data_IF_016626771190
#
_entry.id   IF_016626771190
#
_cell.length_a   1.000
_cell.length_b   1.000
_cell.length_c   1.000
_cell.angle_alpha   90.00
_cell.angle_beta   90.00
_cell.angle_gamma   90.00
#
_symmetry.space_group_name_H-M   'P 1'
#
loop_
_entity.id
_entity.type
_entity.pdbx_description
1 polymer ?
#
# COMPACT_ATOMS: atom_id res chain seq x y z
N UNK A 1 -5.18 -10.76 -0.21
CA UNK A 1 -4.19 -11.14 -1.21
C UNK A 1 -5.08 -10.82 -3.05
N UNK A 2 -4.27 -9.67 -3.21
CA UNK A 2 -4.75 -9.09 -4.32
C UNK A 2 -3.78 -9.90 -5.65
N UNK A 3 -4.61 -10.46 -6.63
CA UNK A 3 -3.85 -11.15 -8.07
C UNK A 3 -4.25 -9.85 -9.59
N UNK A 4 -3.75 -10.75 -10.32
CA UNK A 4 -4.02 -9.71 -11.83
C UNK A 4 -5.13 -10.33 -12.04
N UNK A 5 -5.73 -11.55 -11.55
CA UNK A 5 -7.03 -12.40 -11.71
C UNK A 5 -8.18 -11.16 -11.20
N UNK A 6 -8.07 -10.06 -10.56
CA UNK A 6 -8.72 -9.82 -9.58
C UNK A 6 -9.52 -8.10 -10.45
N UNK A 7 -8.21 -7.98 -11.50
CA UNK A 7 -8.69 -6.51 -12.49
C UNK A 7 -9.68 -6.83 -13.82
N UNK A 8 -10.04 -6.10 -14.66
CA UNK A 8 -10.83 -6.26 -16.08
C UNK A 8 -10.43 -5.12 -16.41
N UNK A 9 -10.53 -5.14 -18.10
CA UNK A 9 -10.14 -4.31 -18.99
C UNK A 9 -11.21 -3.05 -18.71
N UNK A 10 -11.23 -2.12 -18.50
CA UNK A 10 -12.17 -1.38 -18.43
C UNK A 10 -12.65 -0.68 -17.18
N UNK A 11 -11.89 -1.52 -16.30
CA UNK A 11 -12.13 -0.94 -14.96
C UNK A 11 -11.43 0.56 -14.49
N UNK A 12 -12.13 0.68 -13.48
CA UNK A 12 -11.16 2.02 -12.39
C UNK A 12 -10.51 1.29 -11.77
N UNK A 13 -9.21 1.70 -11.43
CA UNK A 13 -8.28 1.40 -10.16
C UNK A 13 -7.35 2.42 -9.41
N UNK A 14 -7.10 2.73 -8.55
CA UNK A 14 -6.33 2.89 -7.80
C UNK A 14 -4.88 2.88 -7.68
N UNK A 15 -3.73 4.18 -8.13
CA UNK A 15 -2.68 4.28 -7.92
C UNK A 15 -1.79 4.68 -6.75
N UNK A 16 -1.20 3.94 -5.74
CA UNK A 16 -0.56 4.91 -4.47
C UNK A 16 0.58 5.02 -5.33
N UNK A 17 1.23 6.61 -5.03
CA UNK A 17 2.27 6.99 -5.39
C UNK A 17 2.81 7.56 -4.13
N UNK A 18 4.29 7.02 -3.38
CA UNK A 18 4.69 7.59 -2.13
C UNK A 18 5.74 8.39 -2.37
N UNK A 19 5.48 9.47 -2.53
CA UNK A 19 7.01 10.68 -2.13
C UNK A 19 7.66 10.44 -0.59
N UNK A 20 8.96 9.86 -1.08
CA UNK A 20 9.89 10.03 -0.20
C UNK A 20 10.65 11.31 0.07
N UNK A 21 10.29 12.75 0.44
CA UNK A 21 11.11 13.55 0.72
C UNK A 21 11.28 13.99 2.27
N UNK A 22 11.38 15.36 2.66
CA UNK A 22 11.12 15.69 4.18
C UNK A 22 10.09 15.59 4.95
N UNK A 23 8.87 15.57 3.99
CA UNK A 23 7.84 14.91 4.38
C UNK A 23 7.20 13.78 3.92
N UNK A 24 6.72 12.62 4.17
CA UNK A 24 6.29 11.21 3.49
C UNK A 24 4.39 12.22 3.36
N UNK A 25 4.79 12.28 1.70
CA UNK A 25 3.63 12.15 1.17
C UNK A 25 2.93 11.29 0.04
N UNK A 26 1.51 10.96 0.39
CA UNK A 26 0.66 9.95 -0.21
C UNK A 26 -0.06 10.95 -1.34
N UNK A 27 -0.40 10.23 -2.39
CA UNK A 27 -0.88 10.65 -3.27
C UNK A 27 -1.74 9.37 -3.86
N UNK A 28 -2.98 9.38 -3.81
CA UNK A 28 -4.31 8.30 -4.81
C UNK A 28 -4.31 8.85 -6.07
N UNK A 29 -4.05 7.89 -6.72
CA UNK A 29 -5.32 8.57 -8.42
C UNK A 29 -5.34 7.49 -8.85
N UNK A 30 -6.65 7.63 -9.37
CA UNK A 30 -7.30 6.91 -10.51
C UNK A 30 -6.58 6.61 -11.69
N UNK A 31 -6.83 5.50 -11.84
CA UNK A 31 -6.68 5.12 -13.29
C UNK A 31 -7.59 3.79 -14.11
N UNK A 32 -7.32 3.75 -15.20
CA UNK A 32 -8.03 2.65 -16.21
C UNK A 32 -7.15 1.57 -16.14
N UNK A 33 -7.93 0.05 -15.96
CA UNK A 33 -7.19 -0.77 -16.39
C UNK A 33 -7.07 -1.27 -18.12
N UNK A 34 -6.21 -1.25 -18.56
CA UNK A 34 -6.20 -0.90 -20.43
C UNK A 34 -5.53 -2.23 -20.45
N UNK A 35 -5.37 -3.45 -19.85
CA UNK A 35 -5.45 -4.96 -20.26
C UNK A 35 -4.68 -6.00 -18.98
N UNK A 36 -5.36 -6.85 -18.93
CA UNK A 36 -4.66 -8.16 -17.74
C UNK A 36 -4.31 -9.03 -18.39
N UNK A 37 -3.07 -9.23 -18.38
CA UNK A 37 -2.34 -10.63 -18.82
C UNK A 37 -1.90 -11.80 -17.78
N UNK A 38 -1.29 -12.75 -18.38
CA UNK A 38 -0.69 -13.61 -17.05
C UNK A 38 -0.21 -12.91 -15.96
N UNK A 39 0.69 -12.67 -16.10
CA UNK A 39 1.76 -11.99 -15.40
C UNK A 39 1.63 -10.63 -15.08
N UNK A 40 0.83 -9.51 -15.92
CA UNK A 40 0.82 -8.31 -15.56
C UNK A 40 -0.51 -7.67 -15.72
N UNK A 41 -0.59 -6.42 -14.91
CA UNK A 41 -2.14 -5.77 -15.53
C UNK A 41 -1.32 -4.34 -16.05
N UNK A 42 -2.20 -4.12 -16.69
CA UNK A 42 -1.63 -2.52 -17.58
C UNK A 42 -2.48 -1.85 -17.51
N UNK A 43 -2.04 -0.45 -16.82
CA UNK A 43 -3.29 0.46 -17.02
C UNK A 43 -2.40 2.01 -17.21
N UNK A 44 -3.74 2.95 -17.76
CA UNK A 44 -3.32 4.26 -18.18
C UNK A 44 -3.91 5.08 -17.35
N UNK A 45 -3.78 6.31 -17.41
CA UNK A 45 -4.52 7.54 -16.87
C UNK A 45 -5.69 7.59 -17.13
N UNK A 46 -6.01 7.47 -18.72
CA UNK A 46 -7.19 7.24 -19.37
C UNK A 46 -7.13 6.16 -19.98
N UNK A 47 -8.35 5.68 -21.00
CA UNK A 47 -8.24 4.43 -21.68
C UNK A 47 -7.73 4.81 -23.29
N UNK A 48 -7.88 6.15 -23.50
CA UNK A 48 -6.96 6.79 -24.76
C UNK A 48 -5.70 7.34 -24.87
N UNK A 49 -5.53 6.85 -23.83
CA UNK A 49 -3.77 7.23 -23.34
C UNK A 49 -2.66 6.34 -23.86
N UNK A 50 -2.08 6.18 -24.46
CA UNK A 50 -0.60 5.89 -25.25
C UNK A 50 0.14 5.25 -23.82
N UNK A 51 0.24 6.29 -22.93
CA UNK A 51 1.33 5.88 -22.32
C UNK A 51 0.40 5.01 -20.71
N UNK A 52 0.89 3.65 -20.55
CA UNK A 52 0.81 2.48 -19.81
C UNK A 52 1.90 2.33 -18.78
N UNK A 53 1.50 1.98 -17.98
CA UNK A 53 2.59 1.53 -16.58
C UNK A 53 1.88 0.24 -16.52
N UNK A 54 2.75 -1.00 -15.93
CA UNK A 54 2.75 -2.52 -16.04
C UNK A 54 3.13 -2.64 -14.65
N UNK A 55 1.68 -3.50 -13.74
CA UNK A 55 1.91 -3.77 -12.32
C UNK A 55 1.76 -5.34 -11.95
N UNK A 56 2.26 -5.74 -11.93
CA UNK A 56 2.37 -7.21 -11.24
C UNK A 56 2.62 -7.47 -9.08
N UNK A 57 2.10 -9.06 -9.21
CA UNK A 57 2.58 -9.14 -8.03
C UNK A 57 4.06 -9.99 -7.50
N UNK A 58 4.31 -8.97 -6.97
CA UNK A 58 5.81 -9.31 -6.58
C UNK A 58 6.21 -10.16 -5.93
N UNK A 59 5.64 -10.27 -4.36
CA UNK A 59 5.57 -11.26 -3.35
C UNK A 59 4.27 -12.09 -3.16
N UNK A 60 3.31 -12.35 -4.13
CA UNK A 60 2.37 -13.40 -3.50
C UNK A 60 1.17 -12.81 -2.89
N UNK A 61 1.71 -12.51 -1.70
CA UNK A 61 0.49 -12.09 -0.53
C UNK A 61 0.35 -10.84 -0.54
N UNK A 62 0.66 -9.84 -1.09
CA UNK A 62 0.46 -8.40 -0.61
C UNK A 62 -0.76 -8.10 -1.25
N UNK A 63 -1.39 -6.87 -0.82
CA UNK A 63 -2.95 -6.59 -0.99
C UNK A 63 -3.25 -5.24 -2.17
N UNK A 64 -1.58 -6.09 -2.80
CA UNK A 64 -1.82 -4.74 -4.02
C UNK A 64 -0.82 -5.11 -5.10
N UNK A 65 -0.96 -4.82 -6.60
CA UNK A 65 -0.01 -4.80 -7.02
C UNK A 65 1.35 -3.78 -7.33
N UNK A 66 2.68 -4.26 -7.64
CA UNK A 66 3.86 -3.24 -7.65
C UNK A 66 3.98 -2.91 -9.28
N UNK A 67 4.54 -1.57 -9.16
CA UNK A 67 5.00 -1.33 -10.70
C UNK A 67 6.27 -1.99 -10.93
N UNK A 68 6.31 -2.15 -12.47
CA UNK A 68 7.18 -2.38 -12.92
C UNK A 68 7.78 -1.59 -13.54
N UNK A 69 8.98 -1.31 -12.56
CA UNK A 69 9.72 0.21 -12.88
C UNK A 69 10.54 0.38 -12.76
N UNK A 70 12.36 0.61 -13.52
CA UNK A 70 13.51 0.41 -13.42
C UNK A 70 14.17 1.51 -12.29
N UNK A 71 13.21 2.70 -11.94
CA UNK A 71 13.38 3.40 -10.61
C UNK A 71 12.62 3.35 -9.64
N UNK A 72 12.35 1.90 -9.16
CA UNK A 72 11.84 2.04 -7.59
C UNK A 72 10.88 3.00 -7.00
N UNK A 73 9.93 3.51 -8.16
CA UNK A 73 9.15 4.82 -7.45
C UNK A 73 8.16 4.49 -6.50
N UNK A 74 7.85 2.52 -6.24
CA UNK A 74 7.17 1.86 -5.50
C UNK A 74 5.88 2.35 -5.42
N UNK A 75 5.43 2.40 -6.82
CA UNK A 75 4.03 2.77 -7.12
C UNK A 75 3.25 1.34 -6.83
N UNK A 76 1.82 1.60 -6.17
CA UNK A 76 1.10 0.19 -5.91
C UNK A 76 0.12 0.55 -6.37
N UNK A 77 -0.80 -0.55 -7.11
CA UNK A 77 -2.16 -0.72 -7.68
C UNK A 77 -2.69 -1.75 -7.22
N UNK A 78 -4.33 -0.89 -6.58
CA UNK A 78 -5.24 -1.50 -5.77
C UNK A 78 -6.78 -1.83 -6.74
N UNK A 79 -6.66 -2.23 -6.56
CA UNK A 79 -8.69 -2.82 -7.21
C UNK A 79 -9.50 -1.60 -6.59
N UNK A 80 -9.22 -1.15 -5.39
CA UNK A 80 -10.33 0.45 -4.92
C UNK A 80 -9.77 1.23 -3.90
N UNK A 81 -10.28 2.19 -4.19
CA UNK A 81 -9.68 3.55 -3.59
C UNK A 81 -9.67 3.05 -1.67
N UNK A 82 -10.32 2.40 -1.01
CA UNK A 82 -10.31 2.48 -0.04
C UNK A 82 -9.38 0.88 0.83
N UNK A 83 -8.78 0.10 -0.24
CA UNK A 83 -7.63 -0.61 -0.30
C UNK A 83 -5.90 0.43 -0.18
N UNK A 84 -6.32 1.26 -0.69
CA UNK A 84 -5.34 2.06 -1.24
C UNK A 84 -5.39 2.93 0.25
N UNK A 85 -6.45 3.29 0.73
CA UNK A 85 -6.18 4.81 1.61
C UNK A 85 -6.20 3.54 3.25
N UNK A 86 -6.63 2.20 3.09
CA UNK A 86 -6.03 1.56 4.30
C UNK A 86 -4.71 1.19 4.18
N UNK A 87 -4.13 1.14 3.37
CA UNK A 87 -2.69 0.92 3.45
C UNK A 87 -1.57 2.00 3.48
N UNK A 88 -2.51 3.31 3.61
CA UNK A 88 -1.62 4.49 4.02
C UNK A 88 -1.93 4.56 5.45
N UNK A 89 -2.94 4.27 5.73
CA UNK A 89 -3.44 4.15 7.43
C UNK A 89 -2.32 3.80 7.99
N UNK A 90 -2.36 2.11 7.01
CA UNK A 90 -1.57 0.46 8.02
C UNK A 90 -0.24 1.56 8.44
N UNK A 91 0.07 1.91 7.72
CA UNK A 91 1.90 2.83 7.51
C UNK A 91 2.03 3.64 8.50
N UNK A 92 0.98 4.38 8.24
CA UNK A 92 0.77 5.77 9.37
C UNK A 92 1.27 5.32 10.75
N UNK A 93 0.66 4.30 11.04
CA UNK A 93 -0.17 3.55 12.62
C UNK A 93 1.16 2.71 12.76
N UNK A 94 2.11 1.70 11.55
CA UNK A 94 3.02 1.28 11.82
C UNK A 94 4.50 2.41 12.78
N UNK A 95 4.55 3.83 11.66
CA UNK A 95 5.29 4.79 12.14
C UNK A 95 5.39 5.41 13.54
N UNK A 96 3.64 5.68 13.46
CA UNK A 96 3.48 6.15 14.86
C UNK A 96 3.97 5.21 16.27
N UNK A 97 3.16 3.72 16.06
CA UNK A 97 4.12 2.92 16.71
C UNK A 97 5.12 2.42 17.15
N UNK A 98 5.89 2.63 15.87
CA UNK A 98 7.29 2.45 16.13
C UNK A 98 7.82 3.92 16.76
N UNK A 99 7.54 4.76 16.24
CA UNK A 99 7.45 6.39 17.16
C UNK A 99 7.11 6.22 19.18
N UNK A 100 6.50 5.44 19.18
CA UNK A 100 5.66 5.21 20.35
C UNK A 100 6.46 4.44 21.80
N UNK A 101 6.99 3.34 21.00
CA UNK A 101 7.49 2.06 21.38
C UNK A 101 9.38 2.62 21.12
N UNK A 102 9.88 3.47 20.48
CA UNK A 102 11.29 4.34 20.75
C UNK A 102 11.89 3.74 22.25
N UNK A 103 12.94 3.77 22.19
CA UNK A 103 13.40 3.01 23.91
C UNK A 103 13.59 4.54 24.50
N UNK A 104 13.70 5.77 24.19
CA UNK A 104 13.53 6.64 25.38
C UNK A 104 12.04 6.79 25.67
N UNK A 105 10.91 6.51 24.96
CA UNK A 105 9.65 6.71 25.39
C UNK A 105 9.01 5.21 26.18
N UNK A 106 9.64 4.38 26.07
CA UNK A 106 9.18 3.02 26.35
C UNK A 106 9.54 2.78 28.10
N UNK A 107 10.62 3.03 27.99
CA UNK A 107 11.43 3.61 29.72
C UNK A 107 10.24 3.99 30.49
N UNK A 108 9.83 5.39 30.14
CA UNK A 108 8.93 5.99 30.47
C UNK A 108 7.16 5.21 31.08
N UNK A 109 7.18 4.24 30.33
CA UNK A 109 5.74 3.44 30.30
C UNK A 109 5.38 2.72 31.70
N UNK A 110 4.67 2.56 32.25
CA UNK A 110 4.27 2.26 33.32
C UNK A 110 4.24 0.60 33.60
N UNK A 111 4.47 -0.41 34.36
CA UNK A 111 3.99 -1.78 33.96
C UNK A 111 2.51 -1.80 33.31
N UNK A 112 1.54 -1.34 33.97
CA UNK A 112 0.03 -1.50 33.64
C UNK A 112 0.08 -1.48 32.29
N UNK A 113 0.80 -0.21 31.89
CA UNK A 113 0.66 0.18 30.40
C UNK A 113 1.48 -0.79 29.47
N UNK A 114 2.19 -1.30 30.28
CA UNK A 114 3.57 -2.27 29.29
C UNK A 114 2.32 -3.78 29.01
N UNK A 115 2.00 -4.52 30.08
CA UNK A 115 0.85 -5.04 30.51
C UNK A 115 -0.09 -5.03 29.53
N UNK A 116 -1.15 -3.47 29.08
CA UNK A 116 -2.10 -3.91 27.94
C UNK A 116 -1.84 -3.84 26.95
N UNK A 117 -0.67 -3.24 26.27
CA UNK A 117 0.60 -3.14 24.84
C UNK A 117 0.32 -4.62 24.87
N UNK A 118 0.76 -5.98 25.72
CA UNK A 118 1.23 -7.21 25.23
C UNK A 118 0.08 -8.12 25.52
N UNK A 119 -0.96 -7.66 26.24
CA UNK A 119 -2.51 -8.54 25.92
C UNK A 119 -2.75 -8.30 24.25
N UNK A 120 -3.16 -6.82 23.74
CA UNK A 120 -3.44 -6.60 22.54
C UNK A 120 -2.40 -7.24 21.26
N UNK A 121 -1.26 -7.53 21.66
CA UNK A 121 0.16 -8.06 20.62
C UNK A 121 -0.13 -9.43 20.58
N UNK A 122 -0.26 -9.79 21.79
CA UNK A 122 -0.43 -11.98 22.41
C UNK A 122 -1.96 -12.07 21.48
N UNK A 123 -3.16 -11.21 21.06
CA UNK A 123 -4.17 -11.44 20.34
C UNK A 123 -5.24 -11.49 21.66
N UNK A 124 -4.65 -11.26 22.94
CA UNK A 124 -5.64 -10.79 23.87
C UNK A 124 -7.17 -9.52 23.49
N UNK A 125 -8.50 -9.87 23.25
CA UNK A 125 -9.55 -9.45 23.23
C UNK A 125 -9.36 -7.36 23.15
#
# INVERSE_FOLDING_TARGET
>A
MVSVKDFKPGQTAYILTRKRGRTQEHFVSQCVVVSVGRKYVKTAKQESDIRTSDFYNARGDDDYLCEVDYCNTGRKLFPTQQAALEDIERDMLKSWISKATDYSRIDSYTVQQLRKVKEILEGGA
#
